data_IF_082025999322
#
_entry.id   IF_082025999322
#
_cell.length_a   1.000
_cell.length_b   1.000
_cell.length_c   1.000
_cell.angle_alpha   90.00
_cell.angle_beta   90.00
_cell.angle_gamma   90.00
#
_symmetry.space_group_name_H-M   'P 1'
#
loop_
_entity.id
_entity.type
_entity.pdbx_description
1 polymer ?
#
# COMPACT_ATOMS: atom_id res chain seq x y z
N UNK A 1 -8.18 -0.81 -15.20
CA UNK A 1 -8.28 -1.32 -13.92
C UNK A 1 -6.96 -0.50 -13.03
N UNK A 2 -7.73 0.47 -11.71
CA UNK A 2 -6.82 1.12 -10.57
C UNK A 2 -6.66 0.10 -9.52
N UNK A 3 -5.68 -0.05 -8.97
CA UNK A 3 -5.30 -1.29 -8.54
C UNK A 3 -5.37 -0.44 -6.88
N UNK A 4 -5.11 0.99 -6.92
CA UNK A 4 -5.75 1.11 -5.38
C UNK A 4 -7.08 1.43 -5.39
N UNK A 5 -8.02 1.42 -5.66
CA UNK A 5 -9.67 1.24 -5.41
C UNK A 5 -9.69 -0.27 -4.89
N UNK A 6 -9.18 -1.00 -5.97
CA UNK A 6 -9.06 -2.59 -5.04
C UNK A 6 -8.83 -2.44 -3.88
N UNK A 7 -7.44 -2.01 -3.48
CA UNK A 7 -7.31 -1.69 -1.77
C UNK A 7 -7.95 -1.24 -1.48
N UNK A 8 -8.34 -0.04 -1.73
CA UNK A 8 -9.56 0.90 -0.85
C UNK A 8 -11.01 0.01 -0.83
N UNK A 9 -11.43 -0.17 -1.85
CA UNK A 9 -12.90 -1.12 -1.39
C UNK A 9 -12.49 -2.57 -0.40
N UNK A 10 -11.37 -3.29 -0.17
CA UNK A 10 -11.06 -4.04 0.37
C UNK A 10 -11.16 -3.45 1.98
N UNK A 11 -10.64 -2.89 1.88
CA UNK A 11 -10.10 -2.13 2.94
C UNK A 11 -11.55 -1.29 4.09
N UNK A 12 -12.23 -1.03 3.45
CA UNK A 12 -13.82 -0.36 3.63
C UNK A 12 -14.55 -1.62 3.91
N UNK A 13 -14.34 -3.05 2.95
CA UNK A 13 -15.56 -3.85 3.43
C UNK A 13 -15.21 -4.93 4.73
N UNK A 14 -13.81 -5.16 4.65
CA UNK A 14 -13.05 -5.99 5.25
C UNK A 14 -11.94 -5.53 5.67
N UNK A 15 -12.31 -4.82 6.86
CA UNK A 15 -10.68 -3.92 7.66
C UNK A 15 -9.79 -4.63 8.63
N UNK A 16 -10.44 -5.73 9.24
CA UNK A 16 -10.08 -6.29 10.24
C UNK A 16 -9.33 -7.33 8.92
N UNK A 17 -9.43 -7.99 8.11
CA UNK A 17 -9.30 -9.02 7.57
C UNK A 17 -7.93 -9.15 7.25
N UNK A 18 -7.03 -10.21 7.65
CA UNK A 18 -5.59 -10.20 6.94
C UNK A 18 -5.27 -10.04 4.87
N UNK A 19 -4.85 -8.96 4.94
CA UNK A 19 -4.57 -8.58 3.88
C UNK A 19 -2.99 -8.83 3.08
N UNK A 20 -2.14 -8.96 3.75
CA UNK A 20 -0.43 -9.65 3.39
C UNK A 20 -0.34 -10.19 4.64
N UNK A 21 0.58 -11.49 4.21
CA UNK A 21 1.47 -12.41 5.38
C UNK A 21 2.89 -12.26 4.55
N UNK A 22 3.88 -11.90 5.78
CA UNK A 22 5.00 -12.02 5.25
C UNK A 22 5.76 -12.81 6.45
N UNK A 23 6.33 -14.49 6.73
CA UNK A 23 6.62 -14.70 7.93
C UNK A 23 5.76 -14.21 8.93
N UNK A 24 5.81 -13.84 10.01
CA UNK A 24 5.56 -13.66 11.34
C UNK A 24 4.48 -12.18 10.96
N UNK A 25 4.50 -11.30 10.04
CA UNK A 25 3.94 -10.28 9.86
C UNK A 25 2.72 -10.35 9.45
N UNK A 26 1.92 -10.02 9.85
CA UNK A 26 0.34 -10.13 9.43
C UNK A 26 -0.36 -8.24 8.98
N UNK A 27 -0.63 -8.09 8.01
CA UNK A 27 -1.09 -6.82 8.08
C UNK A 27 -2.57 -7.07 8.11
N UNK A 28 -3.54 -6.72 8.20
CA UNK A 28 -5.06 -6.29 7.78
C UNK A 28 -5.33 -5.46 6.75
N UNK A 29 -6.35 -5.76 5.79
CA UNK A 29 -6.26 -4.42 5.12
C UNK A 29 -6.63 -2.87 5.24
N UNK A 30 -6.82 -2.59 6.59
CA UNK A 30 -7.23 -0.94 7.16
C UNK A 30 -5.57 -0.87 7.43
N UNK A 31 -4.53 -1.37 7.55
CA UNK A 31 -3.13 -1.51 8.65
C UNK A 31 -2.15 -1.69 6.80
N UNK A 32 -2.76 -2.23 5.89
CA UNK A 32 -1.71 -2.24 4.79
C UNK A 32 -2.00 -0.40 3.65
N UNK A 33 -3.90 -0.35 3.62
CA UNK A 33 -4.04 0.94 3.38
C UNK A 33 -3.25 2.01 4.25
N UNK A 34 -3.35 1.99 5.50
CA UNK A 34 -2.84 3.19 6.01
C UNK A 34 -1.24 3.24 5.27
N UNK A 35 -0.86 2.55 5.63
CA UNK A 35 1.03 1.80 5.40
C UNK A 35 1.46 2.73 3.74
N UNK A 36 0.44 2.06 2.84
CA UNK A 36 0.80 2.86 1.18
C UNK A 36 0.13 4.23 1.56
N UNK A 37 -0.81 4.58 1.83
CA UNK A 37 -1.40 6.07 2.18
C UNK A 37 -0.11 6.88 2.40
N UNK A 38 0.46 6.40 3.23
CA UNK A 38 1.58 7.20 4.23
C UNK A 38 3.15 7.20 3.30
N UNK A 39 3.26 5.96 2.66
CA UNK A 39 4.29 6.05 1.63
C UNK A 39 4.09 6.83 0.11
N UNK A 40 2.75 7.24 -0.08
CA UNK A 40 2.56 7.54 -1.04
C UNK A 40 2.60 9.48 -0.88
N UNK A 41 2.14 9.45 0.27
CA UNK A 41 2.11 11.05 1.23
C UNK A 41 3.72 11.39 1.15
N UNK A 42 4.55 10.94 1.97
CA UNK A 42 5.72 11.01 1.91
C UNK A 42 6.58 11.25 0.63
N UNK A 43 6.29 10.22 -0.46
CA UNK A 43 6.42 10.64 -1.90
C UNK A 43 6.60 11.40 -2.63
N UNK A 44 5.19 12.58 -2.47
CA UNK A 44 4.38 13.40 -2.84
C UNK A 44 4.99 14.31 -2.15
N UNK A 45 5.31 14.99 -0.66
CA UNK A 45 6.61 15.44 -0.66
C UNK A 45 7.85 15.70 -0.97
N UNK A 46 8.74 14.49 -1.60
CA UNK A 46 9.13 14.94 -2.25
C UNK A 46 9.29 14.97 -3.50
N UNK A 47 8.43 15.31 -4.31
CA UNK A 47 8.51 16.56 -5.51
C UNK A 47 7.60 15.19 -6.33
N UNK A 48 7.43 13.85 -6.36
CA UNK A 48 6.63 12.66 -6.83
C UNK A 48 5.19 13.56 -7.50
N UNK A 49 5.03 13.34 -8.31
CA UNK A 49 3.66 13.73 -9.31
C UNK A 49 3.00 13.07 -10.23
N UNK A 50 1.98 13.31 -10.58
CA UNK A 50 1.27 12.42 -11.73
C UNK A 50 2.45 12.00 -12.96
N UNK A 51 2.50 11.26 -13.52
CA UNK A 51 2.88 11.03 -14.78
C UNK A 51 4.81 10.71 -14.75
N UNK A 52 5.16 10.90 -13.46
CA UNK A 52 6.28 10.48 -12.81
C UNK A 52 6.62 8.69 -13.21
N UNK A 53 7.76 8.80 -12.99
CA UNK A 53 8.47 7.30 -13.23
C UNK A 53 9.16 7.13 -11.53
N UNK A 54 8.70 6.10 -10.88
CA UNK A 54 9.76 5.22 -9.48
C UNK A 54 9.90 4.39 -10.00
N UNK A 55 10.96 3.84 -9.94
CA UNK A 55 11.76 2.61 -9.86
C UNK A 55 11.49 1.76 -8.24
N UNK A 56 11.43 0.90 -8.28
CA UNK A 56 10.77 0.38 -7.03
C UNK A 56 11.93 -0.95 -7.47
N UNK A 57 12.78 -1.03 -6.28
CA UNK A 57 14.27 -1.68 -6.25
C UNK A 57 14.63 -2.58 -5.03
N UNK A 58 13.53 -4.30 -5.19
CA UNK A 58 13.18 -4.59 -3.85
C UNK A 58 13.01 -6.17 -4.08
N UNK A 59 13.35 -6.82 -2.86
CA UNK A 59 12.38 -8.33 -3.11
C UNK A 59 11.20 -8.77 -2.61
N UNK A 60 10.98 -9.44 -2.84
CA UNK A 60 9.44 -9.81 -2.35
C UNK A 60 9.53 -10.36 -0.90
N UNK A 61 8.90 -8.61 -0.07
CA UNK A 61 8.96 -8.54 1.08
C UNK A 61 7.62 -7.69 1.44
N UNK A 62 6.99 -7.17 2.79
CA UNK A 62 6.24 -6.31 2.68
C UNK A 62 6.23 -4.71 3.24
N UNK A 63 7.93 -4.96 3.02
CA UNK A 63 8.60 -3.44 3.28
C UNK A 63 8.34 -2.36 1.45
#
# INVERSE_FOLDING_TARGET
MNLALSLAYAAERHPEREALVDGDVRLTYAALRERAARLAGGLGSLGLARGDRLAAVLTNRHE
#
